data_IF_131789614237
#
_entry.id   IF_131789614237
#
_cell.length_a   1.000
_cell.length_b   1.000
_cell.length_c   1.000
_cell.angle_alpha   90.00
_cell.angle_beta   90.00
_cell.angle_gamma   90.00
#
_symmetry.space_group_name_H-M   'P 1'
#
loop_
_entity.id
_entity.type
_entity.pdbx_description
1 polymer ?
#
# COMPACT_ATOMS: atom_id res chain seq x y z
N UNK A 1 13.40 22.76 -7.61
CA UNK A 1 14.09 22.59 -6.13
C UNK A 1 15.72 21.95 -6.40
N UNK A 2 16.95 22.66 -6.15
CA UNK A 2 18.05 21.93 -6.41
C UNK A 2 18.51 20.75 -4.99
N UNK A 3 18.67 19.39 -5.25
CA UNK A 3 18.94 18.67 -4.59
C UNK A 3 20.69 19.45 -3.69
N UNK A 4 21.17 18.41 -2.75
CA UNK A 4 22.56 19.09 -2.17
C UNK A 4 23.48 17.88 -3.19
N UNK A 5 24.60 18.67 -3.81
CA UNK A 5 25.48 17.80 -4.51
C UNK A 5 25.89 16.62 -3.98
N UNK A 6 25.93 16.24 -2.70
CA UNK A 6 26.71 14.94 -1.80
C UNK A 6 25.36 14.06 -2.07
N UNK A 7 24.10 14.23 -2.05
CA UNK A 7 23.34 13.55 -2.82
C UNK A 7 23.60 12.84 -4.19
N UNK A 8 23.67 14.06 -5.28
CA UNK A 8 24.26 13.29 -6.35
C UNK A 8 24.97 12.14 -6.47
N UNK A 9 26.06 12.18 -6.32
CA UNK A 9 27.37 11.05 -5.97
C UNK A 9 26.97 9.74 -5.39
N UNK A 10 25.53 9.34 -4.74
CA UNK A 10 25.34 8.46 -4.13
C UNK A 10 24.07 7.67 -4.74
N UNK A 11 23.94 9.10 -5.98
CA UNK A 11 22.37 8.05 -6.64
C UNK A 11 22.94 7.86 -8.37
N UNK A 12 24.39 8.11 -8.64
CA UNK A 12 24.73 7.79 -9.99
C UNK A 12 25.01 6.15 -9.63
N UNK A 13 25.19 5.01 -8.63
CA UNK A 13 25.36 4.32 -8.04
C UNK A 13 24.22 3.38 -8.17
N UNK A 14 22.82 3.86 -8.29
CA UNK A 14 22.05 3.18 -7.88
C UNK A 14 21.58 2.66 -9.01
N UNK A 15 21.57 1.27 -9.01
CA UNK A 15 20.38 0.46 -10.46
C UNK A 15 18.96 0.70 -10.12
N UNK A 16 18.49 1.54 -11.67
CA UNK A 16 17.53 2.36 -11.64
C UNK A 16 16.13 0.88 -11.37
N UNK A 17 16.51 -0.27 -11.04
CA UNK A 17 15.96 -1.53 -11.36
C UNK A 17 15.32 -1.23 -9.83
N UNK A 18 16.14 -0.89 -8.60
CA UNK A 18 15.95 -0.94 -7.11
C UNK A 18 15.20 0.48 -6.92
N UNK A 19 15.12 1.60 -7.68
CA UNK A 19 14.19 2.62 -7.02
C UNK A 19 13.08 2.53 -8.00
N UNK A 20 12.72 1.77 -9.49
CA UNK A 20 11.77 1.26 -9.86
C UNK A 20 10.53 0.75 -9.01
N UNK A 21 10.72 -0.13 -7.88
CA UNK A 21 9.84 -1.10 -7.42
C UNK A 21 9.40 0.27 -6.29
N UNK A 22 9.41 1.05 -6.11
CA UNK A 22 8.76 2.34 -5.28
C UNK A 22 7.59 2.85 -5.93
N UNK A 23 7.69 2.72 -7.25
CA UNK A 23 6.65 3.36 -8.70
C UNK A 23 5.76 2.59 -9.06
N UNK A 24 4.89 2.83 -8.86
CA UNK A 24 3.74 2.06 -9.46
C UNK A 24 3.46 1.50 -10.73
N UNK A 25 2.92 0.72 -11.43
CA UNK A 25 3.16 0.09 -12.82
C UNK A 25 2.53 1.09 -13.79
N UNK A 26 1.51 1.66 -13.81
CA UNK A 26 0.92 2.76 -14.54
C UNK A 26 1.67 3.84 -14.76
N UNK A 27 2.96 4.53 -13.52
CA UNK A 27 3.89 5.61 -13.78
C UNK A 27 5.15 4.81 -13.87
N UNK A 28 5.25 3.80 -14.04
CA UNK A 28 6.65 3.14 -14.58
C UNK A 28 6.27 2.87 -16.27
N UNK A 29 4.96 2.74 -16.07
CA UNK A 29 5.09 2.10 -17.88
C UNK A 29 4.25 3.69 -18.82
N UNK A 30 5.01 5.10 -18.14
CA UNK A 30 4.80 6.23 -18.82
C UNK A 30 3.55 6.51 -19.52
N UNK A 31 2.30 5.54 -18.86
CA UNK A 31 1.08 6.06 -19.36
C UNK A 31 0.79 7.81 -19.11
N UNK A 32 0.11 8.34 -20.07
CA UNK A 32 0.01 9.57 -20.05
C UNK A 32 -0.47 10.10 -18.95
N UNK A 33 -0.27 11.82 -18.24
CA UNK A 33 -0.91 12.24 -17.35
C UNK A 33 -2.49 12.28 -17.35
N UNK A 34 -3.04 12.10 -18.91
CA UNK A 34 -4.35 12.08 -18.80
C UNK A 34 -4.80 10.71 -18.84
N UNK A 35 -4.14 10.02 -18.35
CA UNK A 35 -4.80 8.66 -18.16
C UNK A 35 -4.24 8.27 -16.62
N UNK A 36 -3.85 8.86 -16.19
CA UNK A 36 -3.05 9.20 -14.49
C UNK A 36 -4.03 9.99 -13.83
N UNK A 37 -5.16 11.02 -14.37
CA UNK A 37 -5.25 12.20 -13.86
C UNK A 37 -6.82 12.42 -14.09
N UNK A 38 -7.81 10.89 -13.63
CA UNK A 38 -9.20 10.75 -13.51
C UNK A 38 -9.79 10.75 -12.59
N UNK A 39 -11.35 10.87 -12.70
CA UNK A 39 -12.39 10.78 -11.71
C UNK A 39 -12.63 9.21 -12.40
N UNK A 40 -12.86 8.13 -11.13
CA UNK A 40 -13.13 6.91 -11.33
C UNK A 40 -13.79 6.27 -10.71
N UNK A 41 -15.01 5.43 -10.26
CA UNK A 41 -15.76 4.58 -8.91
C UNK A 41 -14.33 3.54 -9.19
N UNK A 42 -13.81 3.62 -7.54
CA UNK A 42 -12.57 2.60 -7.42
C UNK A 42 -13.45 1.96 -5.91
N UNK A 43 -12.90 1.07 -5.51
CA UNK A 43 -13.13 0.68 -3.72
C UNK A 43 -11.28 0.74 -3.28
N UNK A 44 -12.10 1.38 -1.65
CA UNK A 44 -10.77 1.73 -1.02
C UNK A 44 -10.82 1.03 0.09
N UNK A 45 -9.53 0.11 0.55
CA UNK A 45 -9.75 -0.80 1.66
C UNK A 45 -8.39 -0.27 2.51
N UNK A 46 -8.99 0.40 3.96
CA UNK A 46 -8.54 1.27 4.89
C UNK A 46 -8.38 0.81 5.69
N UNK A 47 -6.74 0.06 6.39
CA UNK A 47 -6.49 -1.04 7.60
C UNK A 47 -5.41 -0.35 8.49
N UNK A 48 -6.27 -0.28 9.69
CA UNK A 48 -5.71 0.78 10.73
C UNK A 48 -5.10 -0.63 11.60
N UNK A 49 -3.80 -0.47 12.23
CA UNK A 49 -3.44 -1.92 13.04
C UNK A 49 -2.72 -1.09 13.75
N UNK A 50 -3.01 -1.56 15.39
CA UNK A 50 -2.31 -0.71 16.70
C UNK A 50 -1.22 -1.88 17.35
N UNK A 51 -0.17 -1.89 17.24
CA UNK A 51 0.54 -2.45 17.73
C UNK A 51 0.90 -3.10 19.68
N UNK A 52 0.74 -4.35 20.14
CA UNK A 52 1.17 -4.35 21.49
C UNK A 52 2.19 -3.56 22.01
N UNK A 53 3.41 -3.42 21.20
CA UNK A 53 4.99 -2.70 21.72
C UNK A 53 5.32 -1.96 20.63
N UNK A 54 6.27 -0.66 20.76
CA UNK A 54 6.63 -0.02 19.92
C UNK A 54 8.13 0.11 20.07
N UNK A 55 9.05 -1.07 20.82
CA UNK A 55 10.44 -0.73 21.00
C UNK A 55 10.91 -0.92 19.75
N UNK A 56 11.57 0.18 19.71
CA UNK A 56 12.36 0.45 18.22
C UNK A 56 13.21 -0.62 17.81
N UNK A 57 13.73 -1.02 18.42
CA UNK A 57 14.72 -2.13 18.09
C UNK A 57 14.37 -3.47 17.15
N UNK A 58 12.76 -3.36 17.28
CA UNK A 58 12.10 -4.56 16.88
C UNK A 58 10.84 -4.16 15.92
N UNK A 59 10.73 -2.76 15.75
CA UNK A 59 9.46 -2.46 14.73
C UNK A 59 10.16 -2.21 13.66
N UNK A 60 11.35 -2.25 12.78
CA UNK A 60 11.09 -2.43 11.42
C UNK A 60 10.90 -4.01 11.01
N UNK A 61 11.06 -4.80 11.69
CA UNK A 61 10.70 -6.28 11.63
C UNK A 61 9.33 -6.66 11.60
N UNK A 62 8.77 -6.15 12.91
CA UNK A 62 6.90 -6.55 12.82
C UNK A 62 6.43 -5.55 11.71
N UNK A 63 7.00 -3.92 11.39
CA UNK A 63 6.52 -3.33 9.93
C UNK A 63 6.42 -4.26 8.98
N UNK A 64 7.56 -4.99 8.46
CA UNK A 64 8.08 -5.46 7.67
C UNK A 64 6.90 -7.16 7.03
N UNK A 65 6.97 -7.43 8.50
CA UNK A 65 6.10 -8.76 8.31
C UNK A 65 4.46 -8.30 7.94
N UNK A 66 4.11 -7.23 8.20
CA UNK A 66 2.72 -6.42 8.20
C UNK A 66 2.55 -6.53 6.38
N UNK A 67 3.15 -5.36 6.35
CA UNK A 67 3.53 -5.08 4.66
C UNK A 67 3.84 -6.54 3.42
N UNK A 68 4.89 -7.43 4.38
CA UNK A 68 4.73 -8.55 3.50
C UNK A 68 3.09 -9.41 3.40
N UNK A 69 2.64 -9.81 4.42
CA UNK A 69 1.30 -10.05 4.65
C UNK A 69 0.62 -9.78 3.81
N UNK A 70 0.51 -7.94 4.11
CA UNK A 70 -0.31 -7.15 2.77
C UNK A 70 -0.07 -7.45 1.46
N UNK A 71 1.30 -7.60 1.40
CA UNK A 71 1.70 -7.32 -0.57
C UNK A 71 1.08 -8.93 -0.93
N UNK A 72 1.34 -9.87 -0.06
CA UNK A 72 1.26 -11.42 -1.00
C UNK A 72 -0.56 -11.20 -0.96
N UNK A 73 -1.11 -10.83 -0.05
CA UNK A 73 -2.79 -10.89 0.10
C UNK A 73 -3.31 -9.87 -0.77
N UNK A 74 -2.72 -8.39 -1.43
CA UNK A 74 -2.89 -8.03 -2.31
C UNK A 74 -2.91 -8.35 -3.72
N UNK A 75 -1.41 -9.29 -4.30
CA UNK A 75 -1.26 -9.31 -4.99
C UNK A 75 -2.41 -11.10 -5.68
N UNK A 76 -2.58 -11.31 -4.70
CA UNK A 76 -3.93 -12.73 -5.03
C UNK A 76 -4.82 -11.74 -5.15
N UNK A 77 -5.24 -10.54 -5.21
CA UNK A 77 -6.75 -10.08 -5.19
C UNK A 77 -6.69 -8.87 -6.25
N UNK A 78 -5.47 -8.77 -6.66
CA UNK A 78 -5.68 -7.68 -7.76
C UNK A 78 -5.29 -6.25 -7.43
N UNK A 79 -5.25 -5.71 -6.11
CA UNK A 79 -5.05 -4.69 -5.59
C UNK A 79 -3.88 -3.57 -5.82
N UNK A 80 -3.55 -2.41 -5.57
CA UNK A 80 -2.30 -1.75 -4.89
C UNK A 80 -2.70 -1.27 -3.97
N UNK A 81 -1.27 -1.85 -3.08
CA UNK A 81 -1.19 -0.64 -1.74
C UNK A 81 -0.65 0.59 -2.15
N UNK A 82 -1.38 1.74 -1.96
CA UNK A 82 -1.14 2.88 -2.27
C UNK A 82 -0.07 3.88 -1.43
N UNK A 83 -0.19 3.53 -0.30
CA UNK A 83 0.18 4.45 1.06
C UNK A 83 0.34 3.51 1.96
N UNK A 84 1.56 4.22 2.90
CA UNK A 84 1.92 3.04 4.16
C UNK A 84 2.22 3.90 5.09
N UNK A 85 1.49 4.68 6.36
CA UNK A 85 1.89 5.94 6.64
C UNK A 85 1.88 5.15 8.32
N UNK A 86 2.53 5.86 9.35
CA UNK A 86 2.28 5.86 10.92
C UNK A 86 1.94 6.69 11.25
N UNK A 87 0.76 6.53 12.60
CA UNK A 87 -0.14 7.50 13.22
C UNK A 87 0.04 7.12 14.63
N UNK A 88 0.40 8.21 15.55
CA UNK A 88 0.92 6.96 17.14
C UNK A 88 1.30 6.29 17.19
N UNK A 89 0.61 5.23 17.92
CA UNK A 89 0.71 3.79 17.53
C UNK A 89 0.24 2.56 17.40
N UNK A 90 0.02 3.30 15.95
CA UNK A 90 -0.95 2.26 15.03
C UNK A 90 0.21 2.79 13.24
N UNK A 91 0.21 1.13 12.60
CA UNK A 91 0.17 1.54 11.05
C UNK A 91 -1.02 1.68 10.67
N UNK A 92 -1.00 2.36 9.39
CA UNK A 92 -2.14 2.47 8.55
C UNK A 92 -1.63 2.48 6.80
N UNK A 93 -2.51 1.52 6.62
CA UNK A 93 -2.50 0.65 5.19
C UNK A 93 -3.36 1.40 3.94
N UNK A 94 -3.42 1.66 3.31
CA UNK A 94 -4.22 2.54 1.92
C UNK A 94 -4.19 1.40 0.95
N UNK A 95 -5.34 0.71 0.49
CA UNK A 95 -5.55 -0.54 -0.28
C UNK A 95 -6.11 0.09 -1.23
N UNK A 96 -6.17 0.23 -2.81
CA UNK A 96 -7.08 0.55 -3.64
C UNK A 96 -7.60 -0.45 -4.68
N UNK A 97 -8.86 -1.09 -4.97
CA UNK A 97 -9.06 -1.75 -6.23
C UNK A 97 -9.84 -0.94 -7.05
N UNK A 98 -9.59 -1.01 -8.86
CA UNK A 98 -10.18 -0.19 -9.73
C UNK A 98 -9.10 0.49 -10.29
N UNK A 99 -7.80 0.81 -9.58
CA UNK A 99 -6.93 2.07 -10.23
C UNK A 99 -6.60 2.15 -11.55
N UNK A 100 -6.03 3.13 -12.37
CA UNK A 100 -5.80 2.72 -13.82
C UNK A 100 -4.72 1.58 -13.54
N UNK A 101 -4.93 0.60 -14.75
CA UNK A 101 -4.06 -0.62 -14.55
C UNK A 101 -4.35 -1.66 -13.73
N UNK A 102 -5.01 -1.63 -13.19
CA UNK A 102 -6.07 -2.75 -11.99
C UNK A 102 -7.84 -2.51 -12.34
N UNK A 103 -7.80 -2.45 -12.85
CA UNK A 103 -9.33 -2.61 -13.34
C UNK A 103 -9.79 -3.63 -13.75
N UNK A 104 -11.61 -4.18 -12.44
CA UNK A 104 -11.50 -5.44 -12.64
C UNK A 104 -12.97 -5.39 -12.39
N UNK A 105 -14.19 -5.89 -12.83
CA UNK A 105 -15.73 -5.81 -13.13
C UNK A 105 -15.98 -6.83 -11.82
N UNK A 106 -15.10 -7.16 -11.10
CA UNK A 106 -15.12 -7.81 -9.51
C UNK A 106 -14.62 -6.59 -8.41
N UNK A 107 -14.53 -5.83 -8.55
CA UNK A 107 -13.48 -4.98 -7.86
C UNK A 107 -14.05 -4.93 -6.43
N UNK A 108 -15.00 -4.87 -6.17
CA UNK A 108 -16.09 -4.46 -4.98
C UNK A 108 -15.65 -6.39 -4.05
N UNK A 109 -16.13 -7.29 -5.02
CA UNK A 109 -15.94 -8.91 -4.49
C UNK A 109 -13.94 -8.62 -4.41
N UNK A 110 -13.37 -8.38 -4.70
CA UNK A 110 -11.81 -8.40 -4.68
C UNK A 110 -11.91 -7.75 -3.28
N UNK A 111 -12.17 -6.54 -3.29
CA UNK A 111 -11.76 -5.76 -2.01
C UNK A 111 -12.51 -6.34 -0.64
N UNK A 112 -13.45 -6.85 -0.48
CA UNK A 112 -14.40 -7.20 0.91
C UNK A 112 -13.31 -8.34 1.00
N UNK A 113 -13.28 -9.21 0.06
CA UNK A 113 -12.44 -10.42 -0.22
C UNK A 113 -10.43 -10.21 1.20
N UNK A 114 -10.12 -9.51 0.09
CA UNK A 114 -8.74 -9.22 0.43
C UNK A 114 -9.29 -8.26 1.97
N UNK A 115 -9.84 -7.31 2.13
CA UNK A 115 -10.20 -7.34 3.54
C UNK A 115 -10.45 -7.97 4.55
N UNK A 116 -11.33 -8.80 4.19
CA UNK A 116 -11.59 -9.96 5.57
C UNK A 116 -10.49 -11.29 5.69
N UNK A 117 -9.52 -11.65 4.25
CA UNK A 117 -8.78 -11.85 4.80
C UNK A 117 -7.18 -11.92 5.73
N UNK A 118 -7.14 -10.09 5.12
CA UNK A 118 -6.09 -9.53 6.06
C UNK A 118 -5.83 -9.60 7.09
N UNK A 119 -7.52 -8.88 7.75
CA UNK A 119 -7.61 -8.80 8.88
C UNK A 119 -7.61 -9.76 9.45
N UNK A 120 -8.05 -10.82 9.33
CA UNK A 120 -7.76 -12.30 9.96
C UNK A 120 -6.51 -12.85 10.14
N UNK A 121 -5.73 -12.24 9.39
CA UNK A 121 -4.07 -12.75 8.82
C UNK A 121 -3.48 -11.79 10.27
N UNK A 122 -3.62 -10.62 10.04
CA UNK A 122 -2.87 -9.95 10.69
C UNK A 122 -3.33 -9.81 12.52
N UNK A 123 -4.53 -10.45 12.82
CA UNK A 123 -5.23 -10.28 14.19
C UNK A 123 -4.49 -11.64 14.71
N UNK A 124 -3.83 -12.47 14.09
CA UNK A 124 -3.24 -13.86 14.16
C UNK A 124 -1.43 -13.38 14.78
N UNK A 125 -0.74 -12.14 14.39
CA UNK A 125 0.02 -11.47 14.64
C UNK A 125 0.09 -11.22 16.26
N UNK A 126 1.26 -11.91 17.08
CA UNK A 126 1.36 -11.82 18.61
C UNK A 126 1.68 -10.48 19.18
N UNK A 127 2.21 -9.75 18.01
CA UNK A 127 2.40 -8.39 18.46
C UNK A 127 1.65 -7.06 17.36
N UNK A 128 -0.09 -7.76 17.15
CA UNK A 128 -0.80 -7.02 16.95
C UNK A 128 -1.73 -6.85 17.84
N UNK A 129 -2.43 -5.28 18.61
CA UNK A 129 -3.03 -5.73 19.42
C UNK A 129 -4.68 -5.22 18.81
N UNK A 130 -5.11 -4.82 18.18
CA UNK A 130 -6.14 -4.65 17.24
C UNK A 130 -5.88 -4.37 15.89
N UNK A 131 -6.65 -4.84 14.71
CA UNK A 131 -6.81 -4.56 13.27
C UNK A 131 -8.02 -3.71 13.33
N UNK A 132 -8.10 -2.84 12.57
CA UNK A 132 -9.55 -2.22 12.01
C UNK A 132 -9.85 -1.95 10.50
N UNK A 133 -10.66 -2.91 9.83
CA UNK A 133 -10.52 -2.58 8.37
C UNK A 133 -11.86 -1.61 7.96
N UNK A 134 -11.81 -0.84 7.25
CA UNK A 134 -12.82 0.08 6.17
C UNK A 134 -12.99 -0.38 5.12
N UNK A 135 -14.05 -1.14 4.21
CA UNK A 135 -14.12 -0.29 2.97
C UNK A 135 -15.34 0.29 2.57
N UNK A 136 -14.90 1.18 1.46
CA UNK A 136 -16.02 2.31 0.77
C UNK A 136 -15.42 1.99 -0.35
N UNK A 137 -16.83 2.68 -1.30
CA UNK A 137 -16.34 2.66 -2.51
C UNK A 137 -17.28 3.94 -3.05
N UNK A 138 -16.30 4.74 -4.28
CA UNK A 138 -16.91 6.07 -4.02
C UNK A 138 -16.10 6.31 -5.72
N UNK A 139 -16.27 7.87 -6.21
CA UNK A 139 -15.62 8.65 -7.08
C UNK A 139 -14.22 9.07 -6.76
N UNK A 140 -13.29 8.41 -6.95
CA UNK A 140 -12.25 9.53 -6.41
C UNK A 140 -11.24 10.33 -7.70
N UNK A 141 -10.68 11.27 -7.49
CA UNK A 141 -9.53 11.35 -8.37
C UNK A 141 -8.62 11.26 -8.10
N UNK A 142 -8.25 9.93 -8.86
CA UNK A 142 -7.01 9.25 -9.03
C UNK A 142 -5.92 9.77 -9.38
#
# INVERSE_FOLDING_TARGET
MKLRPSAYSYFEEYDKSALSTFIIKPVRNQESLDQLSELRLINICFINIILTDYKIKYLPYKLQTVIDCCAEQISITNGLLTKIFMFDKGLSLLCAFGMPGYKHPDDAERALKFAFLITQRLEKLNFVARVSTGVSTGQTFC
#
